data_IF_834985269922
#
_entry.id   IF_834985269922
#
_cell.length_a   1.000
_cell.length_b   1.000
_cell.length_c   1.000
_cell.angle_alpha   90.00
_cell.angle_beta   90.00
_cell.angle_gamma   90.00
#
_symmetry.space_group_name_H-M   'P 1'
#
loop_
_entity.id
_entity.type
_entity.pdbx_description
1 polymer ?
#
# COMPACT_ATOMS: atom_id res chain seq x y z
N UNK A 1 15.63 18.76 5.65
CA UNK A 1 16.21 17.33 5.43
C UNK A 1 15.90 16.49 5.80
N UNK A 2 14.49 15.61 6.15
CA UNK A 2 13.98 14.74 6.68
C UNK A 2 14.68 13.50 6.58
N UNK A 3 14.84 12.79 7.46
CA UNK A 3 16.05 11.14 7.18
C UNK A 3 15.40 10.14 6.57
N UNK A 4 14.43 10.22 6.32
CA UNK A 4 13.38 9.58 5.53
C UNK A 4 13.60 9.45 3.59
N UNK A 5 13.89 10.69 3.71
CA UNK A 5 14.19 10.50 1.96
C UNK A 5 15.36 9.95 1.89
N UNK A 6 16.69 9.20 2.63
CA UNK A 6 17.34 8.29 2.73
C UNK A 6 17.56 7.33 2.47
N UNK A 7 16.25 6.37 3.06
CA UNK A 7 16.19 5.08 3.26
C UNK A 7 16.02 4.50 1.65
N UNK A 8 16.61 3.37 1.54
CA UNK A 8 16.55 2.62 0.52
C UNK A 8 15.01 2.24 0.02
N UNK A 9 14.48 1.91 -0.72
CA UNK A 9 13.23 1.61 -1.28
C UNK A 9 12.81 0.29 -0.83
N UNK A 10 13.79 -0.73 -0.78
CA UNK A 10 13.70 -1.70 -0.22
C UNK A 10 13.34 -1.87 1.50
N UNK A 11 14.14 -1.04 1.91
CA UNK A 11 14.27 -1.07 3.25
C UNK A 11 12.74 -0.02 3.84
N UNK A 12 12.27 0.82 2.99
CA UNK A 12 10.94 1.27 3.53
C UNK A 12 9.85 0.10 3.03
N UNK A 13 9.60 0.02 2.40
CA UNK A 13 8.95 -1.21 1.58
C UNK A 13 8.92 -2.32 2.42
N UNK A 14 10.42 -3.15 3.40
CA UNK A 14 9.89 -3.78 4.46
C UNK A 14 9.62 -3.11 5.96
N UNK A 15 9.89 -1.95 5.65
CA UNK A 15 9.06 -1.11 6.88
C UNK A 15 8.01 -1.58 7.33
N UNK A 16 7.18 -1.07 6.41
CA UNK A 16 5.59 -1.07 6.21
C UNK A 16 5.33 -2.04 6.16
N UNK A 17 5.76 -3.23 5.21
CA UNK A 17 5.14 -4.74 5.20
C UNK A 17 5.04 -5.19 6.42
N UNK A 18 6.64 -4.88 7.47
CA UNK A 18 6.62 -5.20 8.79
C UNK A 18 5.56 -4.95 9.88
N UNK A 19 4.38 -3.48 8.97
CA UNK A 19 3.44 -3.03 9.86
C UNK A 19 2.84 -3.55 9.74
N UNK A 20 2.11 -4.52 8.88
CA UNK A 20 1.19 -5.09 8.35
C UNK A 20 0.73 -6.78 9.04
N UNK A 21 1.96 -7.42 8.96
CA UNK A 21 2.29 -8.53 9.61
C UNK A 21 2.35 -8.34 10.84
N UNK A 22 2.77 -7.25 11.70
CA UNK A 22 2.95 -7.13 13.17
C UNK A 22 1.36 -7.07 13.42
N UNK A 23 0.88 -5.98 12.86
CA UNK A 23 -0.90 -6.04 12.98
C UNK A 23 -1.71 -7.31 12.69
N UNK A 24 -1.27 -7.89 12.06
CA UNK A 24 -1.78 -9.10 11.76
C UNK A 24 -1.96 -10.54 13.13
N UNK A 25 -0.63 -9.94 13.15
CA UNK A 25 -0.08 -11.18 14.29
C UNK A 25 -0.78 -11.01 15.77
N UNK A 26 -1.07 -9.34 15.84
CA UNK A 26 -2.07 -8.88 17.45
C UNK A 26 -3.59 -9.06 17.10
N UNK A 27 -4.33 -9.24 15.73
CA UNK A 27 -5.46 -9.12 15.37
C UNK A 27 -5.90 -10.71 15.30
N UNK A 28 -5.15 -11.43 14.82
CA UNK A 28 -5.85 -13.15 14.46
C UNK A 28 -5.16 -13.67 14.90
N UNK A 29 -5.67 -15.22 15.06
CA UNK A 29 -4.96 -15.96 15.65
C UNK A 29 -3.60 -16.57 14.41
N UNK A 30 -2.65 -16.96 15.07
CA UNK A 30 -1.53 -17.49 14.10
C UNK A 30 -1.78 -18.25 13.12
N UNK A 31 -2.31 -19.47 13.25
CA UNK A 31 -3.01 -20.07 12.04
C UNK A 31 -3.81 -19.65 11.10
N UNK A 32 -4.59 -18.46 11.00
CA UNK A 32 -5.09 -18.43 9.90
C UNK A 32 -3.72 -17.30 8.69
N UNK A 33 -2.76 -16.70 10.04
CA UNK A 33 -1.92 -15.64 9.33
C UNK A 33 -1.07 -16.57 8.26
N UNK A 34 -0.93 -17.84 8.48
CA UNK A 34 -0.13 -18.72 6.99
C UNK A 34 -1.52 -18.95 5.74
N UNK A 35 -2.34 -19.06 6.05
CA UNK A 35 -3.72 -19.12 4.73
C UNK A 35 -3.73 -17.58 4.32
N UNK A 36 -3.52 -16.85 5.24
CA UNK A 36 -3.93 -15.19 4.15
C UNK A 36 -2.61 -15.10 3.40
N UNK A 37 -2.37 -14.78 1.76
CA UNK A 37 -1.82 -14.75 0.87
C UNK A 37 -0.66 -13.11 1.92
N UNK A 38 -0.11 -12.85 2.34
CA UNK A 38 -0.16 -11.45 2.76
C UNK A 38 1.50 -11.25 2.92
N UNK A 39 1.99 -11.95 1.84
CA UNK A 39 3.76 -11.65 1.17
C UNK A 39 3.64 -11.40 0.08
N UNK A 40 4.04 -10.13 -0.62
CA UNK A 40 4.37 -9.49 -1.12
C UNK A 40 5.43 -10.59 -2.29
N UNK A 41 5.37 -10.87 -3.16
CA UNK A 41 6.35 -11.62 -4.56
C UNK A 41 6.97 -10.24 -4.83
N UNK A 42 8.10 -10.93 -5.46
CA UNK A 42 8.81 -9.86 -5.80
C UNK A 42 8.86 -9.09 -7.05
N UNK A 43 7.42 -9.82 -7.87
CA UNK A 43 6.97 -8.49 -8.87
C UNK A 43 6.14 -7.59 -8.21
N UNK A 44 5.38 -7.98 -7.20
CA UNK A 44 4.68 -7.01 -6.61
C UNK A 44 4.99 -6.11 -5.72
N UNK A 45 6.64 -6.60 -5.22
CA UNK A 45 7.36 -5.59 -4.69
C UNK A 45 7.91 -4.50 -5.33
N UNK A 46 8.11 -5.27 -6.99
CA UNK A 46 8.63 -4.30 -7.75
C UNK A 46 7.71 -2.87 -7.90
N UNK A 47 6.20 -3.43 -8.51
CA UNK A 47 5.09 -2.86 -8.66
C UNK A 47 5.21 -1.56 -8.19
N UNK A 48 5.23 -2.06 -6.41
CA UNK A 48 4.48 -0.99 -5.62
C UNK A 48 5.84 -0.09 -5.20
N UNK A 49 7.14 -0.31 -5.90
CA UNK A 49 8.25 0.81 -5.94
C UNK A 49 7.76 1.55 -6.78
N UNK A 50 7.39 1.03 -7.94
CA UNK A 50 7.21 2.02 -9.68
C UNK A 50 6.06 2.96 -9.25
N UNK A 51 5.14 2.55 -8.76
CA UNK A 51 3.95 3.25 -8.30
C UNK A 51 4.27 4.42 -7.29
N UNK A 52 5.02 4.23 -5.95
CA UNK A 52 5.38 4.53 -5.44
C UNK A 52 6.18 6.12 -6.12
N UNK A 53 7.43 5.91 -6.50
CA UNK A 53 8.17 6.52 -7.70
C UNK A 53 7.65 7.53 -8.40
N UNK A 54 6.20 6.82 -9.40
CA UNK A 54 5.53 7.53 -10.44
C UNK A 54 4.44 8.53 -9.48
N UNK A 55 4.10 8.26 -8.16
CA UNK A 55 3.43 8.87 -7.47
C UNK A 55 4.08 10.42 -7.15
N UNK A 56 5.03 10.31 -6.65
CA UNK A 56 6.33 11.07 -6.26
C UNK A 56 6.32 12.17 -6.91
N UNK A 57 6.04 11.51 -8.36
CA UNK A 57 6.93 12.75 -9.49
C UNK A 57 5.06 13.71 -9.84
N UNK A 58 4.13 13.34 -9.33
CA UNK A 58 2.45 14.29 -9.76
C UNK A 58 2.27 14.66 -8.12
N UNK A 59 1.90 16.42 -8.52
CA UNK A 59 1.03 17.16 -7.48
C UNK A 59 -0.35 16.65 -7.32
N UNK A 60 -0.72 16.37 -5.71
CA UNK A 60 0.01 17.20 -4.94
C UNK A 60 1.30 16.21 -3.75
N UNK A 61 1.30 14.72 -4.53
CA UNK A 61 1.83 13.27 -3.74
C UNK A 61 3.83 14.29 -3.41
N UNK A 62 3.69 14.87 -4.74
CA UNK A 62 5.14 15.56 -4.66
C UNK A 62 5.24 15.62 -2.52
N UNK A 63 4.73 16.59 -2.09
CA UNK A 63 5.09 16.58 -0.82
C UNK A 63 4.71 16.05 0.25
N UNK A 64 4.31 14.68 -0.11
CA UNK A 64 3.61 13.42 0.63
C UNK A 64 5.01 12.45 1.23
N UNK A 65 5.17 12.10 2.24
CA UNK A 65 6.11 11.10 2.81
C UNK A 65 5.98 10.31 2.00
N UNK A 66 7.44 9.27 1.20
CA UNK A 66 7.42 8.21 0.51
C UNK A 66 6.68 6.95 2.07
N UNK A 67 6.92 6.91 2.61
CA UNK A 67 6.19 5.84 3.88
C UNK A 67 4.48 6.17 3.99
N UNK A 68 3.90 7.15 3.83
CA UNK A 68 2.55 6.88 3.71
C UNK A 68 2.19 6.42 2.49
N UNK A 69 2.95 7.15 1.33
CA UNK A 69 2.28 6.62 -0.07
C UNK A 69 2.56 4.79 -0.40
N UNK A 70 3.84 4.57 0.10
CA UNK A 70 4.09 3.08 0.52
C UNK A 70 2.93 2.31 1.35
N UNK A 71 2.83 2.76 3.05
CA UNK A 71 1.79 2.40 3.66
C UNK A 71 0.47 2.47 2.66
N UNK A 72 0.22 3.31 2.11
CA UNK A 72 -1.26 3.78 1.01
C UNK A 72 -1.13 2.66 0.06
N UNK A 73 -0.62 1.95 -0.71
CA UNK A 73 0.18 1.38 -1.92
C UNK A 73 -0.18 -0.11 -1.28
N UNK A 74 0.79 -1.02 -0.13
CA UNK A 74 0.02 -1.73 0.50
C UNK A 74 -0.71 -2.27 1.11
N UNK A 75 -1.49 -1.18 1.54
CA UNK A 75 -2.53 -1.22 1.98
C UNK A 75 -3.63 -1.57 0.77
N UNK A 76 -3.85 -1.12 -0.24
CA UNK A 76 -4.42 -1.05 -1.54
C UNK A 76 -4.57 -2.71 -2.29
N UNK A 77 -3.13 -3.64 -1.73
CA UNK A 77 -2.95 -4.37 -2.38
C UNK A 77 -2.98 -5.92 -1.55
N UNK A 78 -2.90 -5.22 -0.56
CA UNK A 78 -3.92 -6.59 0.79
C UNK A 78 -5.05 -6.40 0.31
N UNK A 79 -6.00 -4.75 0.82
CA UNK A 79 -6.99 -4.98 0.68
C UNK A 79 -8.07 -5.71 -0.69
N UNK A 80 -7.20 -5.72 -1.72
CA UNK A 80 -7.83 -5.92 -3.38
C UNK A 80 -7.60 -7.77 -3.45
N UNK A 81 -5.98 -7.44 -2.55
CA UNK A 81 -5.71 -9.41 -2.84
C UNK A 81 -6.61 -10.20 -2.01
N UNK A 82 -6.42 -10.31 -0.96
CA UNK A 82 -7.52 -11.14 0.34
C UNK A 82 -9.15 -10.47 0.30
N UNK A 83 -9.40 -10.21 -0.78
CA UNK A 83 -10.97 -10.46 -1.09
C UNK A 83 -11.70 -9.53 0.16
N UNK A 84 -12.01 -8.32 -0.17
CA UNK A 84 -12.17 -7.54 1.07
C UNK A 84 -13.75 -7.76 1.92
N UNK A 85 -14.51 -8.03 1.43
CA UNK A 85 -15.84 -8.97 1.97
C UNK A 85 -14.99 -9.18 3.81
N UNK A 86 -14.46 -10.30 4.15
CA UNK A 86 -14.33 -11.24 5.10
C UNK A 86 -12.76 -10.87 6.14
N UNK A 87 -12.14 -10.02 5.82
CA UNK A 87 -10.78 -9.56 6.83
C UNK A 87 -11.24 -8.52 7.74
N UNK A 88 -12.06 -8.90 8.87
CA UNK A 88 -12.21 -8.16 10.12
C UNK A 88 -10.55 -6.73 10.92
N UNK A 89 -9.92 -7.77 10.48
CA UNK A 89 -8.28 -7.11 10.70
C UNK A 89 -7.62 -5.84 10.17
N UNK A 90 -7.55 -6.10 8.29
CA UNK A 90 -7.30 -4.92 7.95
C UNK A 90 -8.84 -3.71 7.82
N UNK A 91 -8.42 -2.66 8.76
CA UNK A 91 -10.02 -1.33 8.28
C UNK A 91 -9.20 -0.22 8.26
N UNK A 92 -9.56 0.23 8.03
CA UNK A 92 -9.24 1.88 7.83
C UNK A 92 -8.67 2.32 8.66
N UNK A 93 -8.84 1.76 10.21
CA UNK A 93 -8.43 2.48 11.26
C UNK A 93 -6.46 2.17 11.48
N UNK A 94 -6.52 1.06 10.88
CA UNK A 94 -4.96 0.76 10.59
C UNK A 94 -4.68 1.45 9.71
N UNK A 95 -4.41 1.99 8.96
CA UNK A 95 -4.15 3.33 7.79
C UNK A 95 -3.95 4.66 8.69
N UNK A 96 -5.02 4.65 9.48
CA UNK A 96 -4.95 5.97 10.92
C UNK A 96 -4.20 5.95 11.47
N UNK A 97 -4.09 4.71 12.16
CA UNK A 97 -2.90 4.67 13.22
C UNK A 97 -1.37 4.26 12.80
N UNK A 98 -1.18 4.43 11.19
CA UNK A 98 0.44 4.24 11.03
C UNK A 98 1.19 5.02 10.31
N UNK A 99 -0.05 6.28 9.84
CA UNK A 99 0.38 7.25 8.90
C UNK A 99 1.04 8.32 9.62
N UNK A 100 1.64 8.99 8.97
CA UNK A 100 2.70 10.66 9.54
C UNK A 100 1.45 11.68 9.05
N UNK A 101 0.67 11.41 8.29
CA UNK A 101 -0.50 12.41 7.71
C UNK A 101 -1.60 11.62 7.66
N UNK A 102 -2.64 11.36 8.50
CA UNK A 102 -4.36 10.42 8.03
C UNK A 102 -4.62 11.00 7.03
N UNK A 103 -5.16 12.32 6.86
CA UNK A 103 -5.43 13.28 5.90
C UNK A 103 -5.04 12.77 4.75
N UNK A 104 -4.15 13.35 4.36
CA UNK A 104 -3.14 12.59 2.96
C UNK A 104 -3.08 10.89 2.51
N UNK A 105 -3.17 10.57 3.40
CA UNK A 105 -2.73 8.71 3.38
C UNK A 105 -4.43 8.64 3.22
N UNK A 106 -6.06 9.05 3.40
CA UNK A 106 -6.88 8.07 3.30
C UNK A 106 -7.68 8.89 2.25
N UNK A 107 -7.00 9.93 1.70
CA UNK A 107 -7.13 10.87 0.39
C UNK A 107 -6.27 10.35 -0.78
N UNK A 108 -5.11 9.59 -0.35
CA UNK A 108 -4.74 8.90 -1.70
C UNK A 108 -5.46 7.80 -2.19
N UNK A 109 -5.94 7.07 -0.40
CA UNK A 109 -6.33 5.84 -0.97
C UNK A 109 -7.77 6.13 -1.48
N UNK A 110 -8.57 7.01 -1.26
CA UNK A 110 -10.09 7.21 -1.86
C UNK A 110 -9.72 7.33 -3.44
N UNK A 111 -8.10 8.07 -3.59
CA UNK A 111 -8.17 8.86 -5.44
C UNK A 111 -8.12 7.28 -5.87
N UNK A 112 -6.99 6.40 -4.99
CA UNK A 112 -6.72 5.48 -6.07
C UNK A 112 -8.12 4.13 -6.57
N UNK A 113 -8.96 4.64 -5.51
CA UNK A 113 -9.90 3.21 -5.58
C UNK A 113 -11.19 3.68 -5.92
N UNK A 114 -11.73 5.23 -6.06
CA UNK A 114 -12.08 6.29 -7.23
C UNK A 114 -12.13 6.37 -8.55
N UNK A 115 -10.74 6.40 -8.63
CA UNK A 115 -10.15 6.67 -9.62
C UNK A 115 -10.05 7.87 -10.52
N UNK A 116 -9.62 8.96 -9.21
CA UNK A 116 -9.60 10.32 -9.38
C UNK A 116 -7.46 10.58 -9.51
N UNK A 117 -6.96 10.12 -9.88
CA UNK A 117 -5.63 10.14 -10.08
C UNK A 117 -5.48 10.37 -11.11
N UNK A 118 -5.01 10.73 -12.04
CA UNK A 118 -4.79 11.46 -13.82
C UNK A 118 -5.33 9.60 -14.70
N UNK A 119 -6.17 10.33 -14.99
CA UNK A 119 -6.77 9.12 -16.35
C UNK A 119 -5.74 7.89 -16.30
N UNK A 120 -5.91 7.56 -16.12
CA UNK A 120 -5.28 5.65 -16.14
C UNK A 120 -4.31 5.88 -15.13
N UNK A 121 -3.81 6.52 -14.00
CA UNK A 121 -2.58 5.61 -12.63
C UNK A 121 -3.42 4.94 -12.01
N UNK A 122 -4.51 5.54 -11.02
CA UNK A 122 -5.86 4.46 -10.91
C UNK A 122 -6.07 3.19 -11.12
N UNK A 123 -6.56 3.46 -12.72
CA UNK A 123 -7.27 1.91 -13.46
C UNK A 123 -5.93 1.39 -12.94
N UNK A 124 -4.50 1.66 -13.34
CA UNK A 124 -3.39 0.49 -13.95
C UNK A 124 -2.79 -0.28 -12.33
N UNK A 125 -2.99 0.91 -11.36
CA UNK A 125 -2.60 0.35 -9.83
C UNK A 125 -3.66 -0.55 -9.64
N UNK A 126 -4.82 -0.58 -9.70
CA UNK A 126 -5.92 -1.86 -9.30
C UNK A 126 -5.93 -2.44 -10.15
N UNK A 127 -5.81 -2.62 -11.69
CA UNK A 127 -5.89 -3.64 -12.16
C UNK A 127 -4.17 -4.34 -11.84
N UNK A 128 -3.20 -4.26 -12.15
CA UNK A 128 -2.15 -5.07 -11.31
C UNK A 128 -2.39 -5.23 -10.31
N UNK A 129 -2.82 -4.87 -9.35
CA UNK A 129 -2.48 -5.77 -8.11
C UNK A 129 -3.67 -6.13 -7.64
N UNK A 130 -4.52 -6.44 -8.45
CA UNK A 130 -5.63 -7.55 -8.75
C UNK A 130 -5.48 -9.04 -9.48
N UNK A 131 -4.42 -8.75 -10.34
CA UNK A 131 -3.77 -9.59 -10.87
C UNK A 131 -4.37 -9.62 -12.55
N UNK A 132 -5.13 -8.09 -12.69
CA UNK A 132 -5.89 -8.62 -14.09
C UNK A 132 -4.71 -7.67 -15.19
N UNK A 133 -3.57 -7.50 -14.68
CA UNK A 133 -3.20 -6.96 -16.15
C UNK A 133 -1.63 -7.73 -15.75
N UNK A 134 -0.80 -8.97 -16.53
CA UNK A 134 0.30 -9.24 -17.03
C UNK A 134 1.04 -8.78 -17.52
N UNK A 135 1.92 -8.02 -16.81
CA UNK A 135 3.24 -7.53 -17.80
C UNK A 135 3.95 -8.23 -18.47
N UNK A 136 3.73 -8.04 -20.36
CA UNK A 136 4.68 -8.78 -20.85
C UNK A 136 6.09 -9.14 -20.68
#
# INVERSE_FOLDING_TARGET
MSTIDSIDDNELFNIVEKLFISYLHETIEPEYVEEENICCNETEKCLIKFYAKLLKTLEPYKKMSKRDIFLTLIYIYYSLNLNEPTADWLTMHFLKENSDNELETINLYVEITSGDIQINISSCIRRQMMGLLILP
#
